data_IF_877375045895
#
_entry.id   IF_877375045895
#
_cell.length_a   1.000
_cell.length_b   1.000
_cell.length_c   1.000
_cell.angle_alpha   90.00
_cell.angle_beta   90.00
_cell.angle_gamma   90.00
#
_symmetry.space_group_name_H-M   'P 1'
#
loop_
_entity.id
_entity.type
_entity.pdbx_description
1 polymer ?
#
# COMPACT_ATOMS: atom_id res chain seq x y z
N UNK A 1 20.27 -5.94 -12.39
CA UNK A 1 18.47 -6.49 -11.90
C UNK A 1 17.83 -5.13 -12.87
N UNK A 2 16.74 -5.90 -13.78
CA UNK A 2 15.85 -5.22 -14.71
C UNK A 2 14.64 -4.48 -13.55
N UNK A 3 14.78 -3.18 -14.01
CA UNK A 3 14.37 -1.93 -13.12
C UNK A 3 12.62 -1.41 -13.58
N UNK A 4 12.55 -2.25 -14.85
CA UNK A 4 11.16 -1.99 -15.88
C UNK A 4 10.28 -2.94 -15.05
N UNK A 5 10.62 -4.23 -15.51
CA UNK A 5 10.13 -6.12 -15.01
C UNK A 5 9.93 -5.73 -13.51
N UNK A 6 10.69 -5.06 -12.79
CA UNK A 6 10.93 -5.00 -11.41
C UNK A 6 9.21 -4.63 -10.96
N UNK A 7 9.41 -3.13 -11.73
CA UNK A 7 8.00 -1.70 -11.55
C UNK A 7 6.86 -2.40 -11.56
N UNK A 8 7.07 -3.46 -13.12
CA UNK A 8 5.68 -3.97 -13.47
C UNK A 8 5.08 -5.04 -12.42
N UNK A 9 6.06 -5.93 -11.89
CA UNK A 9 5.75 -7.02 -10.94
C UNK A 9 4.89 -6.43 -9.70
N UNK A 10 5.82 -5.08 -9.31
CA UNK A 10 5.81 -4.74 -8.34
C UNK A 10 4.30 -3.71 -7.96
N UNK A 11 3.88 -3.25 -9.44
CA UNK A 11 2.35 -2.62 -9.75
C UNK A 11 1.28 -3.38 -9.57
N UNK A 12 1.34 -4.68 -10.25
CA UNK A 12 0.28 -5.85 -10.21
C UNK A 12 0.45 -6.54 -8.66
N UNK A 13 1.74 -6.55 -8.20
CA UNK A 13 1.65 -6.82 -6.68
C UNK A 13 0.87 -5.97 -5.79
N UNK A 14 1.44 -4.98 -5.66
CA UNK A 14 0.63 -3.95 -4.59
C UNK A 14 -1.07 -4.01 -4.97
N UNK A 15 -1.31 -3.57 -6.17
CA UNK A 15 -2.19 -3.56 -6.37
C UNK A 15 -3.69 -4.95 -6.10
N UNK A 16 -3.00 -5.81 -6.13
CA UNK A 16 -3.69 -7.37 -5.65
C UNK A 16 -3.59 -7.01 -3.83
N UNK A 17 -2.68 -7.09 -3.04
CA UNK A 17 -2.36 -7.11 -2.12
C UNK A 17 -3.40 -5.95 -1.53
N UNK A 18 -3.51 -4.30 -1.94
CA UNK A 18 -4.34 -3.09 -2.19
C UNK A 18 -5.74 -3.73 -1.73
N UNK A 19 -6.40 -4.91 -2.62
CA UNK A 19 -7.53 -4.94 -3.12
C UNK A 19 -8.30 -6.26 -1.90
N UNK A 20 -6.77 -6.90 -1.07
CA UNK A 20 -7.39 -8.01 -0.60
C UNK A 20 -6.95 -7.40 1.29
N UNK A 21 -6.44 -6.05 1.24
CA UNK A 21 -6.30 -5.63 2.62
C UNK A 21 -7.58 -4.49 2.64
N UNK A 22 -8.21 -4.10 1.47
CA UNK A 22 -9.24 -2.87 1.26
C UNK A 22 -10.46 -4.06 1.60
N UNK A 23 -10.80 -4.92 1.10
CA UNK A 23 -11.98 -6.14 1.04
C UNK A 23 -11.94 -6.56 3.13
N UNK A 24 -10.55 -6.64 3.49
CA UNK A 24 -10.76 -7.39 4.66
C UNK A 24 -10.80 -6.02 5.51
N UNK A 25 -10.95 -4.86 5.51
CA UNK A 25 -11.25 -3.73 5.92
C UNK A 25 -12.72 -3.82 6.34
N UNK A 26 -13.41 -3.82 5.00
CA UNK A 26 -15.18 -3.40 5.05
C UNK A 26 -15.44 -5.03 5.57
N UNK A 27 -14.95 -6.40 5.31
CA UNK A 27 -15.21 -7.45 5.73
C UNK A 27 -14.92 -7.31 7.35
N UNK A 28 -14.45 -6.78 7.79
CA UNK A 28 -13.68 -7.08 9.65
C UNK A 28 -13.74 -5.52 9.78
N UNK A 29 -14.62 -4.65 10.25
CA UNK A 29 -14.49 -3.24 10.48
C UNK A 29 -13.50 -3.36 11.69
N UNK A 30 -14.04 -3.96 12.80
CA UNK A 30 -13.16 -3.97 13.85
C UNK A 30 -11.54 -4.24 13.87
N UNK A 31 -11.01 -4.78 13.25
CA UNK A 31 -9.12 -4.93 13.03
C UNK A 31 -8.77 -3.27 12.60
N UNK A 32 -9.74 -2.15 12.29
CA UNK A 32 -9.39 -0.68 12.11
C UNK A 32 -8.22 -0.19 12.59
N UNK A 33 -9.17 -0.09 13.85
CA UNK A 33 -8.27 0.85 15.08
C UNK A 33 -7.01 0.29 15.52
N UNK A 34 -7.03 -0.99 15.23
CA UNK A 34 -5.58 -1.90 16.09
C UNK A 34 -5.06 -1.41 14.56
N UNK A 35 -5.09 -1.58 13.48
CA UNK A 35 -4.27 -1.98 12.14
C UNK A 35 -4.05 -0.36 12.35
N UNK A 36 -4.71 1.09 12.31
CA UNK A 36 -4.26 1.84 12.05
C UNK A 36 -3.48 2.46 13.27
N UNK A 37 -3.77 2.39 14.63
CA UNK A 37 -2.55 2.05 15.94
C UNK A 37 -1.16 1.49 15.86
N UNK A 38 -1.05 -0.14 15.57
CA UNK A 38 -0.31 -0.62 15.08
C UNK A 38 0.59 -1.02 13.76
N UNK A 39 -0.30 -0.55 12.60
CA UNK A 39 0.28 -1.02 11.23
C UNK A 39 1.01 0.59 10.60
N UNK A 40 -0.10 1.19 11.23
CA UNK A 40 0.28 2.65 10.43
C UNK A 40 0.87 3.70 11.29
N UNK A 41 0.83 3.21 12.55
CA UNK A 41 1.52 3.83 13.37
C UNK A 41 0.57 5.37 13.69
N UNK A 42 -0.99 5.97 13.89
CA UNK A 42 -1.66 6.89 13.56
C UNK A 42 -2.55 6.38 14.88
N UNK A 43 -2.46 7.40 15.94
CA UNK A 43 -3.20 7.53 16.97
C UNK A 43 -5.09 8.16 16.83
N UNK A 44 -5.73 7.78 15.17
CA UNK A 44 -6.92 8.82 15.12
C UNK A 44 -7.60 7.50 15.31
N UNK A 45 -9.03 8.05 16.26
CA UNK A 45 -10.33 6.80 15.96
C UNK A 45 -11.01 7.74 14.96
N UNK A 46 -11.14 6.62 14.11
CA UNK A 46 -11.42 7.10 12.25
C UNK A 46 -12.85 6.71 12.37
N UNK A 47 -13.52 7.31 13.51
CA UNK A 47 -15.05 6.85 13.98
C UNK A 47 -16.28 7.50 12.66
N UNK A 48 -15.91 7.97 11.42
CA UNK A 48 -16.64 7.80 10.40
C UNK A 48 -16.06 6.32 9.54
N UNK A 49 -17.25 5.67 9.25
CA UNK A 49 -17.33 4.83 8.21
C UNK A 49 -17.29 5.51 6.34
N UNK A 50 -15.74 5.57 6.18
CA UNK A 50 -15.30 6.05 4.42
C UNK A 50 -14.99 5.06 3.87
N UNK A 51 -15.53 4.22 3.69
CA UNK A 51 -15.43 2.98 3.18
C UNK A 51 -16.89 3.10 1.88
N UNK A 52 -15.75 4.15 0.45
CA UNK A 52 -16.42 4.07 -0.11
C UNK A 52 -15.49 4.06 -1.88
N UNK A 53 -16.46 3.75 -3.19
CA UNK A 53 -15.33 3.42 -4.36
C UNK A 53 -14.56 4.41 -4.77
N UNK A 54 -15.12 5.45 -3.94
CA UNK A 54 -14.26 6.81 -3.73
C UNK A 54 -12.59 6.58 -3.67
N UNK A 55 -12.65 6.12 -2.44
CA UNK A 55 -11.98 6.09 -1.60
C UNK A 55 -11.25 4.63 -1.63
N UNK A 56 -11.58 3.71 -1.70
CA UNK A 56 -10.96 2.57 -3.28
C UNK A 56 -10.33 3.03 -4.09
N UNK A 57 -10.80 3.55 -4.81
CA UNK A 57 -9.89 4.29 -6.27
C UNK A 57 -8.64 5.13 -5.64
N UNK A 58 -9.29 5.92 -4.75
CA UNK A 58 -8.17 7.21 -4.25
C UNK A 58 -6.78 6.16 -3.91
N UNK A 59 -7.28 5.09 -2.89
CA UNK A 59 -6.22 4.65 -2.19
C UNK A 59 -5.33 3.92 -3.34
N UNK A 60 -6.05 2.74 -4.12
CA UNK A 60 -5.39 2.09 -4.85
C UNK A 60 -4.17 2.90 -5.87
N UNK A 61 -4.60 3.97 -6.27
CA UNK A 61 -3.57 4.95 -7.02
C UNK A 61 -2.64 5.40 -5.93
N UNK A 62 -2.87 5.96 -4.60
CA UNK A 62 -2.26 6.40 -4.11
C UNK A 62 -0.71 5.03 -3.27
N UNK A 63 -1.46 3.94 -3.58
CA UNK A 63 -0.84 3.67 -2.79
C UNK A 63 0.35 2.42 -4.27
N UNK A 64 -0.37 2.65 -5.36
CA UNK A 64 0.77 1.94 -6.60
C UNK A 64 1.80 3.18 -6.72
N UNK A 65 1.46 4.39 -6.18
CA UNK A 65 2.46 5.78 -6.86
C UNK A 65 3.83 5.53 -5.83
N UNK A 66 3.31 5.20 -4.59
CA UNK A 66 3.88 4.89 -3.56
C UNK A 66 4.84 3.81 -3.67
N UNK A 67 4.24 2.61 -3.55
CA UNK A 67 4.99 1.28 -3.70
C UNK A 67 6.12 1.19 -5.06
N UNK A 68 5.86 2.16 -6.14
CA UNK A 68 6.41 2.39 -7.11
C UNK A 68 7.88 3.49 -6.68
N UNK A 69 7.63 3.99 -6.51
CA UNK A 69 8.77 5.27 -5.88
C UNK A 69 9.54 4.41 -5.07
N UNK A 70 9.23 3.32 -4.04
CA UNK A 70 9.85 2.81 -3.35
C UNK A 70 10.91 1.81 -3.76
N UNK A 71 10.14 0.81 -5.11
CA UNK A 71 10.89 -0.31 -5.32
C UNK A 71 12.26 0.44 -6.09
N UNK A 72 11.51 1.68 -6.98
CA UNK A 72 12.41 2.19 -7.77
C UNK A 72 14.15 2.67 -6.95
N UNK A 73 13.38 3.13 -5.82
CA UNK A 73 14.61 3.65 -5.22
C UNK A 73 15.21 2.74 -4.06
N UNK A 74 14.61 1.01 -3.43
CA UNK A 74 15.39 0.51 -3.60
C UNK A 74 15.96 -0.15 -4.74
N UNK A 75 16.10 -0.51 -5.74
CA UNK A 75 17.01 -0.70 -7.00
C UNK A 75 17.99 -0.03 -7.46
N UNK A 76 17.95 1.42 -7.04
CA UNK A 76 18.96 2.58 -7.55
C UNK A 76 19.79 2.13 -5.99
N UNK A 77 19.26 1.67 -5.12
CA UNK A 77 20.22 2.05 -3.95
C UNK A 77 20.94 0.49 -3.91
N UNK A 78 20.03 -0.52 -4.39
CA UNK A 78 21.11 -1.82 -4.69
C UNK A 78 21.96 -2.04 -5.90
N UNK A 79 21.65 -0.87 -6.72
CA UNK A 79 22.24 -1.07 -7.74
C UNK A 79 24.17 -0.38 -7.34
N UNK A 80 23.49 0.72 -6.12
CA UNK A 80 24.64 1.81 -5.79
C UNK A 80 25.66 1.62 -5.02
N UNK A 81 25.22 0.89 -3.84
CA UNK A 81 25.89 0.49 -3.09
C UNK A 81 27.04 -0.60 -2.85
N UNK A 82 28.10 -0.15 -3.04
CA UNK A 82 29.10 -1.56 -3.00
C UNK A 82 29.08 -3.11 -1.96
N UNK A 83 29.08 -3.65 -2.71
CA UNK A 83 29.49 -4.66 -1.34
C UNK A 83 30.88 -4.65 -0.49
#
# INVERSE_FOLDING_TARGET
MNTKHLLKVASAWISVVYVICFAGIVLLPGIRPGFMRYGLHMGIDMGQNILTLGTFISGLIIWNVIALLAVWLFALLYSKIKQ
#
